data_IF_021685579166
#
_entry.id   IF_021685579166
#
_cell.length_a   1.000
_cell.length_b   1.000
_cell.length_c   1.000
_cell.angle_alpha   90.00
_cell.angle_beta   90.00
_cell.angle_gamma   90.00
#
_symmetry.space_group_name_H-M   'P 1'
#
loop_
_entity.id
_entity.type
_entity.pdbx_description
1 polymer ?
#
# COMPACT_ATOMS: atom_id res chain seq x y z
N UNK A 1 6.54 -18.23 -17.89
CA UNK A 1 7.01 -16.66 -17.99
C UNK A 1 6.83 -15.98 -16.76
N UNK A 2 8.10 -15.77 -16.49
CA UNK A 2 8.19 -15.17 -14.57
C UNK A 2 7.57 -13.90 -14.88
N UNK A 3 6.42 -14.05 -13.72
CA UNK A 3 5.98 -12.42 -13.32
C UNK A 3 7.24 -12.11 -12.93
N UNK A 4 8.37 -10.95 -13.48
CA UNK A 4 8.77 -10.32 -12.68
C UNK A 4 7.55 -8.85 -11.63
N UNK A 5 8.16 -9.00 -10.93
CA UNK A 5 7.09 -8.28 -9.47
C UNK A 5 8.41 -7.15 -9.29
N UNK A 6 8.06 -6.20 -9.26
CA UNK A 6 9.38 -4.93 -9.06
C UNK A 6 9.13 -4.79 -7.32
N UNK A 7 8.61 -5.45 -6.78
CA UNK A 7 8.76 -5.66 -4.97
C UNK A 7 7.67 -6.78 -4.73
N UNK A 8 8.41 -7.34 -3.21
CA UNK A 8 6.94 -7.77 -2.59
C UNK A 8 6.91 -7.31 -0.80
N UNK A 9 5.81 -7.62 -0.92
CA UNK A 9 5.43 -7.49 0.20
C UNK A 9 4.67 -9.08 0.86
N UNK A 10 5.07 -9.28 2.51
CA UNK A 10 4.16 -10.36 2.79
C UNK A 10 2.57 -10.05 3.37
N UNK A 11 1.84 -10.77 4.02
CA UNK A 11 0.37 -10.28 4.21
C UNK A 11 0.49 -10.27 5.68
N UNK A 12 1.58 -9.70 6.25
CA UNK A 12 1.76 -9.34 7.29
C UNK A 12 1.96 -8.06 7.21
N UNK A 13 3.22 -7.75 7.07
CA UNK A 13 3.64 -6.62 6.30
C UNK A 13 1.71 -5.39 5.47
N UNK A 14 1.76 -5.93 4.27
CA UNK A 14 -0.02 -5.79 3.82
C UNK A 14 -0.81 -5.45 5.32
N UNK A 15 -0.79 -6.34 6.13
CA UNK A 15 -2.18 -6.28 7.04
C UNK A 15 -1.65 -4.69 7.96
N UNK A 16 -0.26 -4.41 8.44
CA UNK A 16 0.24 -3.34 9.13
C UNK A 16 -0.21 -1.99 8.19
N UNK A 17 -0.06 -2.19 6.67
CA UNK A 17 -0.15 -0.94 6.07
C UNK A 17 -1.85 -0.71 5.79
N UNK A 18 -2.40 -2.02 5.70
CA UNK A 18 -3.81 -1.47 5.37
C UNK A 18 -4.46 -1.25 6.74
N UNK A 19 -4.34 -1.22 8.15
CA UNK A 19 -4.48 -0.88 8.89
C UNK A 19 -4.48 0.96 9.08
N UNK A 20 -3.21 0.94 8.86
CA UNK A 20 -2.77 2.46 8.77
C UNK A 20 -3.42 3.36 7.43
N UNK A 21 -3.70 2.50 6.73
CA UNK A 21 -4.73 2.79 5.46
C UNK A 21 -6.15 3.16 5.79
N UNK A 22 -7.00 2.69 6.44
CA UNK A 22 -7.88 2.85 6.64
C UNK A 22 -8.04 4.29 8.05
N UNK A 23 -6.86 4.79 8.66
CA UNK A 23 -6.97 5.89 9.17
C UNK A 23 -6.88 7.08 8.18
N UNK A 24 -6.57 7.00 7.41
CA UNK A 24 -6.51 8.05 6.11
C UNK A 24 -7.18 9.28 6.17
N UNK A 25 -8.85 8.47 6.32
CA UNK A 25 -10.10 9.16 6.63
C UNK A 25 -9.88 10.26 7.85
N UNK A 26 -9.33 10.11 8.80
CA UNK A 26 -8.90 11.15 9.77
C UNK A 26 -8.23 11.46 10.26
N UNK A 27 -7.02 12.06 9.01
CA UNK A 27 -6.14 12.74 8.86
C UNK A 27 -6.83 14.69 8.09
N UNK A 28 -6.95 15.24 8.72
CA UNK A 28 -7.26 16.84 8.40
C UNK A 28 -7.26 17.30 7.03
N UNK A 29 -8.01 17.23 6.39
CA UNK A 29 -7.24 17.43 4.94
C UNK A 29 -6.34 19.06 4.87
N UNK A 30 -6.22 19.53 5.20
CA UNK A 30 -5.27 20.71 5.36
C UNK A 30 -4.03 19.86 5.75
N UNK A 31 -4.01 18.98 6.48
CA UNK A 31 -2.40 18.72 6.74
C UNK A 31 -1.89 17.70 5.29
N UNK A 32 -3.07 16.75 4.73
CA UNK A 32 -2.67 16.65 3.58
C UNK A 32 -2.32 17.54 2.24
N UNK A 33 -2.84 19.02 2.31
CA UNK A 33 -2.56 19.62 1.26
C UNK A 33 -1.29 20.16 1.85
N UNK A 34 -0.98 20.43 3.32
CA UNK A 34 0.18 21.24 3.16
C UNK A 34 1.36 20.29 3.33
N UNK A 35 1.13 18.52 3.35
CA UNK A 35 2.18 17.71 2.57
C UNK A 35 2.20 17.83 0.96
N UNK A 36 1.91 18.20 0.42
CA UNK A 36 2.04 18.80 -0.95
C UNK A 36 1.14 17.47 -1.76
N UNK A 37 0.28 16.79 -0.88
CA UNK A 37 -0.65 15.40 -1.49
C UNK A 37 -1.52 16.20 -2.59
N UNK A 38 -2.11 16.04 -3.62
CA UNK A 38 -3.00 16.59 -4.28
C UNK A 38 -5.16 15.56 -3.23
N UNK A 39 -5.42 16.87 -3.13
CA UNK A 39 -6.61 16.45 -2.74
C UNK A 39 -7.69 15.51 -3.62
N UNK A 40 -6.65 14.90 -3.99
CA UNK A 40 -7.63 13.33 -4.58
C UNK A 40 -7.93 12.33 -2.95
N UNK A 41 -9.17 12.01 -3.39
CA UNK A 41 -9.93 11.43 -2.49
C UNK A 41 -9.23 10.24 -1.97
N UNK A 42 -8.47 9.77 -0.58
CA UNK A 42 -7.85 8.80 -0.33
C UNK A 42 -8.94 7.22 0.29
N UNK A 43 -10.18 7.50 -1.05
CA UNK A 43 -11.11 6.60 -1.09
C UNK A 43 -10.42 5.60 -2.23
N UNK A 44 -9.48 5.99 -3.01
CA UNK A 44 -9.11 4.94 -4.09
C UNK A 44 -8.19 3.95 -3.77
N UNK A 45 -7.04 4.41 -2.94
CA UNK A 45 -5.75 3.58 -2.03
C UNK A 45 -6.84 2.55 -0.98
N UNK A 46 -7.99 3.19 -0.58
CA UNK A 46 -8.81 2.25 0.40
C UNK A 46 -9.37 1.58 -0.01
N UNK A 47 -10.07 1.71 -1.21
CA UNK A 47 -10.59 0.60 -2.09
C UNK A 47 -9.93 -0.20 -2.77
N UNK A 48 -8.87 -0.14 -3.19
CA UNK A 48 -7.34 -0.97 -3.44
C UNK A 48 -6.96 -1.44 -2.63
N UNK A 49 -6.74 -0.90 -1.02
CA UNK A 49 -6.20 -1.70 -0.07
C UNK A 49 -7.40 -3.09 0.53
N UNK A 50 -8.71 -2.53 0.06
CA UNK A 50 -9.64 -3.82 0.52
C UNK A 50 -9.76 -4.58 -0.27
N UNK A 51 -10.12 -4.65 -1.91
CA UNK A 51 -9.51 -5.64 -2.92
C UNK A 51 -8.52 -6.39 -2.43
N UNK A 52 -7.11 -5.67 -2.31
CA UNK A 52 -6.10 -7.15 -1.92
C UNK A 52 -6.55 -7.53 -1.01
N UNK A 53 -7.19 -6.83 -0.22
CA UNK A 53 -7.54 -7.73 1.30
C UNK A 53 -8.32 -9.14 1.14
N UNK A 54 -9.41 -8.44 0.36
CA UNK A 54 -10.13 -9.82 -0.09
C UNK A 54 -9.68 -10.83 -0.98
N UNK A 55 -8.53 -10.45 -1.50
CA UNK A 55 -8.51 -11.47 -2.33
C UNK A 55 -6.86 -12.09 -1.78
N UNK A 56 -6.49 -11.97 -1.11
CA UNK A 56 -5.40 -12.39 -0.49
C UNK A 56 -5.49 -13.84 0.29
N UNK A 57 -7.07 -14.48 0.84
CA UNK A 57 -7.01 -15.71 0.95
C UNK A 57 -7.25 -16.80 0.01
N UNK A 58 -7.65 -16.09 -1.20
CA UNK A 58 -7.35 -17.11 -2.59
C UNK A 58 -5.55 -17.47 -3.02
N UNK A 59 -4.48 -16.49 -2.42
CA UNK A 59 -3.43 -16.79 -3.09
C UNK A 59 -2.76 -15.53 -2.91
N UNK A 60 -1.48 -15.39 -3.31
CA UNK A 60 -0.47 -14.34 -3.35
C UNK A 60 -1.65 -12.91 -4.71
N UNK A 61 -1.36 -12.04 -4.29
CA UNK A 61 -2.33 -11.11 -5.16
C UNK A 61 -1.01 -10.04 -5.92
N UNK A 62 -1.04 -9.80 -7.07
CA UNK A 62 -0.22 -8.92 -8.10
C UNK A 62 -0.64 -7.61 -7.78
N UNK A 63 -0.40 -6.30 -7.57
CA UNK A 63 -0.91 -5.14 -8.10
C UNK A 63 0.14 -4.50 -9.12
N UNK A 64 -0.57 -3.91 -10.05
CA UNK A 64 -0.07 -3.66 -11.64
C UNK A 64 -0.22 -2.04 -11.10
N UNK A 65 0.90 -1.43 -10.71
CA UNK A 65 0.99 0.50 -10.94
C UNK A 65 1.38 0.60 -12.31
N UNK A 66 0.24 1.51 -13.37
CA UNK A 66 0.54 1.86 -14.47
C UNK A 66 0.75 3.28 -14.92
N UNK A 67 1.73 3.68 -15.73
CA UNK A 67 2.21 5.36 -15.51
C UNK A 67 1.31 5.43 -16.92
N UNK A 68 0.70 6.53 -16.91
CA UNK A 68 -0.39 7.07 -18.09
C UNK A 68 0.96 7.74 -19.45
N UNK A 69 1.99 8.17 -18.94
CA UNK A 69 2.75 8.97 -19.99
C UNK A 69 3.83 8.12 -20.12
N UNK A 70 3.98 6.87 -19.67
CA UNK A 70 5.91 5.94 -19.94
C UNK A 70 4.78 4.76 -20.06
N UNK A 71 5.26 4.00 -20.65
CA UNK A 71 4.84 2.29 -21.25
C UNK A 71 5.28 1.66 -19.82
N UNK A 72 5.98 2.19 -18.43
CA UNK A 72 6.53 1.50 -17.56
C UNK A 72 5.32 1.27 -16.30
N UNK A 73 5.29 0.02 -16.36
CA UNK A 73 4.64 -0.26 -15.06
C UNK A 73 5.37 -1.00 -14.03
N UNK A 74 4.64 -0.93 -12.57
CA UNK A 74 5.59 -1.36 -11.29
C UNK A 74 4.60 -1.86 -10.69
N UNK A 75 5.02 -3.48 -10.33
CA UNK A 75 4.29 -4.72 -10.29
C UNK A 75 4.39 -4.85 -8.71
N UNK A 76 3.74 -4.78 -7.38
CA UNK A 76 3.83 -5.12 -5.94
C UNK A 76 3.18 -6.84 -6.10
N UNK A 77 3.65 -7.66 -5.66
CA UNK A 77 3.67 -8.58 -5.55
C UNK A 77 2.97 -9.03 -3.53
N UNK A 78 2.26 -9.48 -3.08
CA UNK A 78 1.63 -9.18 -1.62
C UNK A 78 1.38 -11.05 -1.80
N UNK A 79 2.64 -11.38 -0.76
CA UNK A 79 2.32 -12.97 -0.04
C UNK A 79 0.83 -13.43 0.19
N UNK A 80 0.64 -14.57 -0.04
CA UNK A 80 -0.73 -15.07 0.61
C UNK A 80 -0.66 -15.79 1.89
N UNK A 81 -1.23 -16.05 2.74
CA UNK A 81 -0.71 -17.41 4.06
C UNK A 81 -0.12 -18.08 3.37
N UNK A 82 0.69 -18.60 4.12
CA UNK A 82 0.85 -20.05 3.93
C UNK A 82 0.23 -21.22 3.51
N UNK A 83 -0.57 -21.27 3.91
CA UNK A 83 -1.63 -22.34 3.18
C UNK A 83 -2.50 -22.26 2.26
N UNK A 84 -2.29 -21.21 1.57
CA UNK A 84 -2.77 -20.89 0.36
C UNK A 84 -2.17 -21.23 -0.93
N UNK A 85 -0.68 -21.59 -1.15
CA UNK A 85 0.43 -22.03 -2.01
C UNK A 85 -0.33 -23.14 -2.78
N UNK A 86 -1.29 -23.12 -3.12
CA UNK A 86 -2.25 -23.25 -4.37
C UNK A 86 -2.08 -22.43 -5.75
N UNK A 87 -1.86 -23.08 -7.02
CA UNK A 87 -1.62 -22.36 -8.19
C UNK A 87 -1.93 -20.90 -8.67
N UNK A 88 -2.76 -20.53 -7.93
CA UNK A 88 -3.52 -19.41 -8.32
C UNK A 88 -3.32 -18.15 -7.84
N UNK A 89 -2.37 -17.44 -8.81
CA UNK A 89 -2.02 -15.69 -8.23
C UNK A 89 -3.83 -14.90 -8.70
N UNK A 90 -4.22 -14.42 -8.10
CA UNK A 90 -5.02 -13.50 -7.76
C UNK A 90 -4.38 -12.41 -8.47
N UNK A 91 -4.87 -11.25 -9.19
CA UNK A 91 -4.52 -10.37 -9.92
C UNK A 91 -5.65 -9.54 -9.15
N UNK A 92 -4.97 -7.89 -9.23
CA UNK A 92 -5.68 -6.57 -8.88
C UNK A 92 -5.43 -5.69 -10.04
N UNK A 93 -6.23 -5.31 -10.21
CA UNK A 93 -6.58 -4.87 -11.93
C UNK A 93 -4.97 -3.70 -11.67
N UNK A 94 -5.15 -3.00 -12.96
CA UNK A 94 -4.18 -1.94 -13.28
C UNK A 94 -4.92 -0.57 -12.46
N UNK A 95 -3.68 0.02 -11.85
CA UNK A 95 -3.47 1.45 -10.93
C UNK A 95 -3.25 2.26 -11.58
N UNK A 96 -3.03 3.35 -11.75
CA UNK A 96 -1.96 4.53 -11.72
C UNK A 96 -1.08 4.84 -11.04
N UNK A 97 0.28 4.23 -11.48
CA UNK A 97 1.30 4.96 -10.69
C UNK A 97 1.42 5.58 -9.85
N UNK A 98 0.80 7.02 -9.72
CA UNK A 98 0.54 8.03 -8.67
C UNK A 98 -0.28 7.47 -7.67
N UNK A 99 -0.90 6.56 -8.09
CA UNK A 99 -1.65 5.90 -7.01
C UNK A 99 -0.56 5.03 -5.64
N UNK A 100 0.18 4.61 -6.47
CA UNK A 100 1.18 3.62 -5.61
C UNK A 100 2.06 4.70 -4.66
N UNK A 101 2.70 6.02 -5.69
CA UNK A 101 3.37 7.02 -5.03
C UNK A 101 2.78 7.75 -3.96
N UNK A 102 1.33 7.85 -4.18
CA UNK A 102 0.97 9.04 -3.12
C UNK A 102 0.00 7.67 -1.62
N UNK A 103 0.11 6.35 -2.19
CA UNK A 103 0.07 5.22 -0.84
C UNK A 103 0.95 5.48 0.46
N UNK A 104 2.40 5.91 0.02
CA UNK A 104 3.95 5.79 0.58
C UNK A 104 3.49 6.88 1.63
N UNK A 105 3.29 8.27 0.42
CA UNK A 105 3.61 9.38 0.97
C UNK A 105 2.44 9.53 2.37
N UNK A 106 1.20 9.21 2.05
CA UNK A 106 -0.36 9.02 3.25
C UNK A 106 0.25 8.31 4.25
N UNK A 107 0.84 6.99 4.00
CA UNK A 107 0.92 6.55 5.62
C UNK A 107 2.27 7.34 6.12
N UNK A 108 3.08 8.03 6.01
CA UNK A 108 3.67 8.96 6.58
C UNK A 108 3.07 10.09 7.19
N UNK A 109 2.24 10.40 6.34
CA UNK A 109 1.51 11.54 6.70
C UNK A 109 0.58 11.26 8.19
N UNK A 110 -0.12 9.98 7.73
CA UNK A 110 -0.94 9.18 8.69
C UNK A 110 -0.32 9.04 10.29
N UNK A 111 1.20 8.32 10.18
CA UNK A 111 1.69 8.09 11.17
C UNK A 111 2.21 9.44 11.83
N UNK A 112 2.90 10.31 10.72
CA UNK A 112 2.84 11.75 11.85
C UNK A 112 2.10 12.46 12.39
N UNK A 113 0.76 12.48 11.76
CA UNK A 113 -0.47 13.00 12.46
C UNK A 113 -0.71 12.52 13.25
N UNK A 114 -0.93 11.20 13.45
CA UNK A 114 -1.56 10.43 14.64
C UNK A 114 -0.36 10.69 15.91
N UNK A 115 0.99 10.32 15.41
CA UNK A 115 1.51 9.98 16.68
C UNK A 115 1.89 8.90 17.63
N UNK A 116 3.19 8.88 18.02
CA UNK A 116 3.70 7.53 18.35
C UNK A 116 2.63 6.65 18.88
N UNK A 117 1.66 7.44 20.26
CA UNK A 117 0.66 7.00 21.11
C UNK A 117 -0.19 6.45 20.22
N UNK A 118 -1.27 7.70 19.58
CA UNK A 118 -2.15 7.56 18.66
C UNK A 118 -1.76 6.24 17.87
N UNK A 119 -1.15 6.42 16.95
CA UNK A 119 -0.54 5.17 16.07
C UNK A 119 -0.81 3.60 16.71
N UNK A 120 -0.14 3.66 18.24
CA UNK A 120 -0.28 2.33 18.44
C UNK A 120 -1.80 2.06 19.26
N UNK A 121 -1.90 3.07 19.47
CA UNK A 121 -3.57 3.17 20.17
C UNK A 121 -5.04 2.73 18.94
N UNK A 122 -4.45 3.02 17.86
CA UNK A 122 -5.50 3.06 16.94
C UNK A 122 -5.46 1.44 16.05
N UNK A 123 -3.80 1.16 15.57
CA UNK A 123 -3.33 0.24 14.67
C UNK A 123 -2.91 -1.14 15.37
N UNK A 124 -2.22 -0.58 16.60
CA UNK A 124 -1.41 -1.70 17.31
C UNK A 124 -0.29 -1.86 16.98
N UNK A 125 0.48 -1.07 15.97
CA UNK A 125 1.83 -1.03 15.86
C UNK A 125 2.49 -0.09 15.82
N UNK A 126 3.86 0.24 16.23
CA UNK A 126 4.75 1.00 16.12
C UNK A 126 5.12 1.86 14.83
N UNK A 127 5.99 3.00 14.73
CA UNK A 127 6.11 4.21 13.81
C UNK A 127 7.56 2.86 12.76
N UNK A 128 8.38 2.32 13.48
CA UNK A 128 9.16 1.58 13.11
C UNK A 128 8.76 0.20 12.10
N UNK A 129 7.63 -0.28 12.90
CA UNK A 129 7.25 -1.56 12.47
C UNK A 129 6.23 -1.69 11.40
N UNK A 130 5.47 -0.20 10.90
CA UNK A 130 4.65 0.54 9.95
C UNK A 130 5.75 1.10 8.63
N UNK A 131 7.09 1.66 9.03
CA UNK A 131 7.94 1.91 8.05
C UNK A 131 8.78 0.49 7.11
N UNK A 132 8.64 -0.26 8.41
CA UNK A 132 9.46 -1.63 7.77
C UNK A 132 8.19 -2.37 7.21
N UNK A 133 7.29 -2.28 7.33
CA UNK A 133 6.34 -2.87 6.46
C UNK A 133 6.03 -2.17 5.38
N UNK A 134 5.77 -0.57 5.33
CA UNK A 134 6.12 -0.18 4.04
C UNK A 134 7.10 0.01 3.13
N UNK A 135 8.19 -0.48 3.52
CA UNK A 135 9.50 -0.61 2.87
C UNK A 135 9.46 -0.96 1.07
N UNK A 136 8.51 -1.87 0.91
CA UNK A 136 8.03 -2.21 -0.42
C UNK A 136 7.87 -1.45 -1.09
N UNK A 137 7.15 -0.64 -0.73
CA UNK A 137 6.18 0.56 -1.26
C UNK A 137 7.29 1.75 -1.95
N UNK A 138 8.10 1.69 -0.70
CA UNK A 138 9.62 2.59 -1.65
C UNK A 138 10.35 2.05 -2.84
N UNK A 139 10.52 1.06 -2.61
CA UNK A 139 11.29 0.21 -3.30
C UNK A 139 10.19 0.17 -4.78
N UNK A 140 9.18 0.23 -4.98
CA UNK A 140 8.50 0.29 -6.40
C UNK A 140 8.70 1.82 -7.19
N UNK A 141 9.18 2.50 -6.13
CA UNK A 141 9.67 3.90 -6.75
C UNK A 141 10.01 4.85 -6.82
N UNK A 142 11.53 4.55 -5.63
CA UNK A 142 12.74 4.83 -5.81
C UNK A 142 13.36 4.89 -7.40
N UNK A 143 13.38 5.96 -7.65
CA UNK A 143 14.22 6.20 -9.02
C UNK A 143 15.77 6.00 -9.20
N UNK A 144 15.76 4.99 -10.27
CA UNK A 144 17.25 4.63 -10.48
C UNK A 144 17.69 5.70 -11.81
#
# INVERSE_FOLDING_TARGET
MQSTHDATMTAEQFSTVFQVTKEFHSIPHDVVVAAGIPAQPPADILELARRIRQSLPAGPVEVCFVSPSTAESRTLRISGPPAAQTDGTASSSDFPQATGRLWRQLIDVAVATLGEKELRFRTGFTQDEVASAAAPLDHLFTTR
#
